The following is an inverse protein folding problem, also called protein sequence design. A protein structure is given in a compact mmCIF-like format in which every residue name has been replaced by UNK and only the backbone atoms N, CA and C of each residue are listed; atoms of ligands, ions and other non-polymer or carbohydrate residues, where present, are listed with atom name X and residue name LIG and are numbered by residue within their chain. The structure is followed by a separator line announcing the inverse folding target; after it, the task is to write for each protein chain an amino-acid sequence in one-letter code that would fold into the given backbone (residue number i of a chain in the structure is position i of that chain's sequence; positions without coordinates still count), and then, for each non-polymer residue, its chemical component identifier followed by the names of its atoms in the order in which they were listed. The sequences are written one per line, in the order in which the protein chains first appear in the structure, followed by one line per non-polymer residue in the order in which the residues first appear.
data_IF_954754001771
#
_entry.id   IF_954754001771
#
_cell.length_a   1.000
_cell.length_b   1.000
_cell.length_c   1.000
_cell.angle_alpha   90.00
_cell.angle_beta   90.00
_cell.angle_gamma   90.00
#
_symmetry.space_group_name_H-M   'P 1'
#
loop_
_entity.id
_entity.type
_entity.pdbx_description
1 polymer ?
#
# COMPACT_ATOMS: atom_id res chain seq x y z
N UNK A 1 -90.82 -35.11 -13.88
CA UNK A 1 -90.91 -34.16 -14.98
C UNK A 1 -89.77 -33.10 -14.51
N UNK A 2 -89.11 -33.10 -15.49
CA UNK A 2 -87.50 -32.11 -15.55
C UNK A 2 -86.83 -32.22 -15.19
N UNK A 3 -85.84 -32.69 -15.65
CA UNK A 3 -84.11 -32.86 -15.51
C UNK A 3 -83.21 -31.37 -15.41
N UNK A 4 -82.54 -31.09 -14.51
CA UNK A 4 -81.73 -29.55 -14.52
C UNK A 4 -80.27 -30.50 -15.20
N UNK A 5 -79.89 -30.20 -16.25
CA UNK A 5 -78.34 -30.80 -16.06
C UNK A 5 -77.77 -29.47 -15.31
N UNK A 6 -76.06 -29.90 -14.46
CA UNK A 6 -75.56 -29.74 -13.86
C UNK A 6 -73.99 -29.39 -15.01
N UNK A 7 -73.65 -28.58 -15.44
CA UNK A 7 -72.47 -28.04 -16.06
C UNK A 7 -71.56 -27.37 -15.20
N UNK A 8 -70.52 -28.92 -14.93
CA UNK A 8 -69.09 -28.37 -14.15
C UNK A 8 -68.20 -27.87 -15.05
N UNK A 9 -68.04 -26.57 -14.93
CA UNK A 9 -66.64 -25.82 -15.31
C UNK A 9 -65.17 -26.50 -14.60
N UNK A 10 -64.49 -27.07 -15.04
CA UNK A 10 -62.77 -27.27 -14.71
C UNK A 10 -62.19 -26.10 -14.99
N UNK A 11 -61.98 -24.79 -14.09
CA UNK A 11 -61.13 -23.97 -14.03
C UNK A 11 -59.73 -24.80 -13.82
N UNK A 12 -58.59 -25.22 -15.18
CA UNK A 12 -57.16 -25.41 -15.36
C UNK A 12 -56.82 -24.65 -14.89
N UNK A 13 -56.16 -24.28 -13.52
CA UNK A 13 -54.97 -23.30 -12.88
C UNK A 13 -53.58 -23.45 -12.95
N UNK A 14 -53.48 -22.73 -14.36
CA UNK A 14 -51.94 -22.92 -14.54
C UNK A 14 -51.08 -22.73 -13.70
N UNK A 15 -50.52 -23.07 -12.70
CA UNK A 15 -49.61 -22.68 -11.91
C UNK A 15 -48.32 -22.09 -12.74
N UNK A 16 -47.71 -20.90 -13.31
CA UNK A 16 -46.47 -20.60 -13.76
C UNK A 16 -45.64 -20.69 -12.04
N UNK A 17 -44.78 -22.06 -12.30
CA UNK A 17 -43.74 -21.85 -11.13
C UNK A 17 -42.77 -20.79 -11.91
N UNK A 18 -42.46 -19.72 -11.56
CA UNK A 18 -41.70 -18.86 -11.43
C UNK A 18 -40.24 -19.79 -10.54
N UNK A 19 -39.53 -19.79 -11.84
CA UNK A 19 -37.98 -20.24 -11.03
C UNK A 19 -37.56 -19.24 -10.28
N UNK A 20 -37.87 -18.88 -8.93
CA UNK A 20 -36.69 -18.33 -7.84
C UNK A 20 -35.22 -18.84 -8.37
N UNK A 21 -34.32 -17.97 -9.21
CA UNK A 21 -32.99 -18.02 -9.33
C UNK A 21 -32.68 -17.55 -7.42
N UNK A 22 -32.46 -18.56 -7.17
CA UNK A 22 -32.30 -18.07 -5.47
C UNK A 22 -30.75 -17.75 -5.45
N UNK A 23 -30.72 -16.39 -5.13
CA UNK A 23 -29.38 -15.49 -5.14
C UNK A 23 -28.21 -16.43 -4.31
N UNK A 24 -27.26 -16.86 -4.62
CA UNK A 24 -26.35 -17.43 -4.17
C UNK A 24 -26.26 -16.70 -2.91
N UNK A 25 -26.27 -16.52 -1.39
CA UNK A 25 -25.47 -15.68 -0.41
C UNK A 25 -23.80 -14.96 -0.92
N UNK A 26 -24.66 -13.47 -0.52
CA UNK A 26 -22.68 -12.72 -0.85
C UNK A 26 -22.19 -13.35 -0.24
N UNK A 27 -20.46 -13.41 -0.53
CA UNK A 27 -19.50 -14.02 0.28
C UNK A 27 -19.16 -12.04 1.46
N UNK A 28 -18.96 -12.20 2.00
CA UNK A 28 -18.59 -10.93 2.79
C UNK A 28 -17.09 -11.07 2.70
N UNK A 29 -16.16 -9.65 2.53
CA UNK A 29 -15.20 -9.65 2.13
C UNK A 29 -14.22 -8.00 2.93
N UNK A 30 -13.60 -8.86 3.26
CA UNK A 30 -13.11 -7.58 4.28
C UNK A 30 -11.64 -7.27 3.92
N UNK A 31 -11.35 -5.50 3.40
CA UNK A 31 -10.55 -5.30 2.68
C UNK A 31 -9.95 -4.33 3.86
N UNK A 32 -8.51 -4.43 4.36
CA UNK A 32 -7.77 -3.79 5.31
C UNK A 32 -6.75 -2.97 5.06
N UNK A 33 -6.88 -2.04 5.96
CA UNK A 33 -5.53 -0.78 5.77
C UNK A 33 -5.13 -0.01 6.78
N UNK A 34 -4.07 0.28 6.87
CA UNK A 34 -3.16 1.21 8.58
C UNK A 34 -3.58 2.83 8.81
N UNK A 35 -4.00 2.99 7.13
CA UNK A 35 -4.71 4.90 7.71
C UNK A 35 -5.62 5.06 7.65
N UNK A 36 -6.27 6.20 8.06
CA UNK A 36 -7.52 6.45 7.69
C UNK A 36 -7.43 8.18 7.24
N UNK A 37 -8.39 8.50 6.12
CA UNK A 37 -8.92 9.65 5.60
C UNK A 37 -7.43 10.34 4.24
N UNK A 38 -6.78 9.38 4.05
CA UNK A 38 -5.38 9.67 3.12
C UNK A 38 -5.92 8.87 1.88
N UNK A 39 -5.22 9.15 0.89
CA UNK A 39 -5.03 8.02 0.01
C UNK A 39 -4.94 6.68 -0.17
N UNK A 40 -4.62 6.23 0.69
CA UNK A 40 -4.45 4.64 0.96
C UNK A 40 -5.72 4.02 1.49
N UNK A 41 -6.38 5.00 2.41
CA UNK A 41 -7.90 4.38 2.96
C UNK A 41 -8.85 4.82 1.48
N UNK A 42 -9.04 5.67 0.50
CA UNK A 42 -9.31 5.96 -0.52
C UNK A 42 -9.35 5.18 -1.56
N UNK A 43 -7.96 4.70 -1.34
CA UNK A 43 -7.98 3.48 -2.65
C UNK A 43 -8.37 2.03 -2.30
N UNK A 44 -8.57 1.98 -0.77
CA UNK A 44 -9.13 0.90 0.14
C UNK A 44 -10.40 0.81 -0.11
N UNK A 45 -11.23 1.79 0.02
CA UNK A 45 -12.24 1.99 -0.25
C UNK A 45 -13.31 1.97 -1.30
N UNK A 46 -11.79 2.05 -3.04
CA UNK A 46 -12.75 2.15 -4.34
C UNK A 46 -12.19 0.76 -4.67
N UNK A 47 -11.19 -0.07 -3.98
CA UNK A 47 -11.20 -1.21 -4.14
C UNK A 47 -12.45 -2.48 -3.67
N UNK A 48 -12.98 -2.14 -2.64
CA UNK A 48 -14.11 -2.56 -1.84
C UNK A 48 -15.15 -2.14 -2.81
N UNK A 49 -15.60 -1.00 -3.06
CA UNK A 49 -16.61 -0.82 -3.92
C UNK A 49 -16.83 -1.25 -5.43
N UNK A 50 -15.19 -1.90 -6.16
CA UNK A 50 -15.37 -2.31 -7.26
C UNK A 50 -15.81 -3.88 -6.94
N UNK A 51 -15.06 -4.11 -6.27
CA UNK A 51 -15.36 -5.94 -5.67
C UNK A 51 -17.43 -6.10 -5.55
N UNK A 52 -17.56 -5.41 -5.36
CA UNK A 52 -19.10 -5.50 -4.74
C UNK A 52 -19.58 -4.96 -6.31
N UNK A 53 -19.26 -4.06 -7.27
CA UNK A 53 -19.96 -3.93 -8.14
C UNK A 53 -19.67 -4.63 -9.41
N UNK A 54 -18.52 -5.23 -9.52
CA UNK A 54 -18.53 -6.08 -10.56
C UNK A 54 -18.31 -7.61 -10.11
N UNK A 55 -19.21 -7.63 -9.00
CA UNK A 55 -19.66 -9.00 -8.85
C UNK A 55 -21.20 -9.65 -8.59
N UNK A 56 -22.26 -8.40 -8.73
CA UNK A 56 -22.88 -8.42 -8.75
C UNK A 56 -23.61 -8.03 -7.82
N UNK A 57 -23.20 -7.91 -6.39
CA UNK A 57 -22.64 -8.23 -5.22
C UNK A 57 -22.69 -9.28 -4.63
N UNK A 58 -22.27 -10.60 -5.71
CA UNK A 58 -21.38 -11.71 -4.70
C UNK A 58 -20.85 -11.43 -3.85
N UNK A 59 -20.02 -10.88 -4.41
CA UNK A 59 -19.27 -10.08 -2.69
C UNK A 59 -19.61 -9.22 -2.24
N UNK A 60 -19.63 -9.02 -0.96
CA UNK A 60 -20.14 -8.16 -0.10
C UNK A 60 -18.61 -7.72 -0.13
N UNK A 61 -18.17 -6.61 -0.53
CA UNK A 61 -16.88 -6.27 0.03
C UNK A 61 -16.80 -4.72 0.87
N UNK A 62 -16.61 -4.87 2.27
CA UNK A 62 -16.18 -3.82 3.25
C UNK A 62 -14.92 -3.22 3.45
N UNK A 63 -14.82 -2.07 3.14
CA UNK A 63 -13.22 -1.47 3.35
C UNK A 63 -13.34 -1.29 5.08
N UNK A 64 -11.99 -1.74 5.59
CA UNK A 64 -11.96 -1.19 6.73
C UNK A 64 -10.53 -0.41 6.72
N UNK A 65 -10.34 0.99 7.60
CA UNK A 65 -9.51 1.61 7.45
C UNK A 65 -8.76 1.74 8.59
N UNK A 66 -7.60 2.42 8.54
CA UNK A 66 -7.09 3.08 10.06
C UNK A 66 -6.29 2.30 11.23
N UNK A 67 -6.57 0.98 10.27
CA UNK A 67 -5.64 -0.39 11.55
C UNK A 67 -6.70 -0.75 12.51
N UNK A 68 -8.15 -1.07 11.91
CA UNK A 68 -9.42 -1.56 12.96
C UNK A 68 -9.20 -3.05 13.01
N UNK A 69 -8.32 -3.69 11.70
CA UNK A 69 -8.09 -5.06 11.49
C UNK A 69 -6.42 -5.44 12.47
N UNK A 70 -6.45 -4.83 12.69
CA UNK A 70 -4.68 -4.55 13.83
C UNK A 70 -3.78 -3.93 12.70
N UNK A 71 -2.39 -4.44 13.03
CA UNK A 71 -1.10 -3.41 12.46
C UNK A 71 -0.99 -4.18 11.29
N UNK A 72 -0.38 -3.02 10.21
CA UNK A 72 0.45 -4.26 9.28
C UNK A 72 0.51 -5.70 8.53
N UNK A 73 1.41 -5.59 9.97
CA UNK A 73 2.05 -6.98 10.09
C UNK A 73 0.77 -7.84 10.74
N UNK A 74 0.46 -7.87 11.20
CA UNK A 74 -0.89 -8.62 12.11
C UNK A 74 -1.67 -8.85 10.68
N UNK A 75 -2.23 -7.98 10.27
CA UNK A 75 -3.35 -8.05 9.11
C UNK A 75 -2.44 -8.84 7.56
N UNK A 76 -1.18 -8.52 7.35
CA UNK A 76 -0.46 -9.62 6.45
C UNK A 76 -0.29 -11.10 7.10
N UNK A 77 -0.11 -11.40 8.05
CA UNK A 77 -0.03 -12.73 8.67
C UNK A 77 -1.77 -13.19 8.52
N UNK A 78 -2.82 -12.29 9.26
CA UNK A 78 -4.24 -13.09 8.52
C UNK A 78 -4.20 -12.96 7.37
N UNK A 79 -4.52 -12.12 6.33
CA UNK A 79 -4.19 -12.51 5.01
C UNK A 79 -3.42 -13.54 4.54
N UNK A 80 -2.45 -14.20 4.77
CA UNK A 80 -1.48 -15.08 4.35
C UNK A 80 -2.58 -16.67 5.06
N UNK A 81 -2.85 -16.63 6.21
CA UNK A 81 -3.49 -17.52 6.92
C UNK A 81 -4.96 -17.35 5.82
N UNK A 82 -5.52 -16.62 5.44
CA UNK A 82 -6.70 -16.65 4.20
C UNK A 82 -8.24 -15.98 5.63
N UNK A 83 -7.56 -15.75 6.50
CA UNK A 83 -8.60 -14.97 7.39
C UNK A 83 -8.49 -13.38 7.09
N UNK A 84 -8.31 -13.15 6.32
CA UNK A 84 -8.63 -11.34 5.71
C UNK A 84 -8.18 -12.06 4.44
N UNK A 85 -9.45 -11.38 3.65
CA UNK A 85 -9.48 -11.40 2.07
C UNK A 85 -8.18 -10.63 1.34
N UNK A 86 -8.38 -9.18 1.61
CA UNK A 86 -7.74 -8.23 1.00
C UNK A 86 -6.96 -7.34 1.79
N UNK A 87 -6.21 -6.79 1.36
CA UNK A 87 -5.67 -5.26 2.26
C UNK A 87 -4.43 -4.55 1.33
N UNK A 88 -4.48 -3.06 1.27
CA UNK A 88 -3.73 -2.57 1.10
C UNK A 88 -2.47 -1.90 1.69
N UNK A 89 -0.68 -2.50 1.09
CA UNK A 89 0.15 -2.46 2.16
C UNK A 89 1.07 -1.64 1.82
N UNK A 90 2.25 -0.55 2.50
CA UNK A 90 3.37 -0.59 2.06
C UNK A 90 4.74 -1.64 1.43
N UNK A 91 5.05 -1.42 0.37
CA UNK A 91 5.90 -2.72 0.07
C UNK A 91 6.93 -3.53 1.35
N UNK A 92 7.41 -1.81 1.64
CA UNK A 92 8.16 -2.55 2.98
C UNK A 92 7.84 -3.47 3.97
N UNK A 93 6.68 -3.25 4.52
CA UNK A 93 6.29 -4.25 5.33
C UNK A 93 5.83 -5.81 4.87
N UNK A 94 5.86 -5.94 3.52
CA UNK A 94 5.85 -7.05 2.96
C UNK A 94 7.27 -7.67 3.07
N UNK A 95 8.41 -7.65 3.41
CA UNK A 95 9.58 -7.85 3.70
C UNK A 95 10.04 -8.57 4.80
N UNK A 96 9.33 -9.21 5.38
CA UNK A 96 9.07 -10.17 6.59
C UNK A 96 9.03 -11.20 5.86
N UNK A 97 7.62 -11.06 5.53
CA UNK A 97 7.17 -12.63 4.13
C UNK A 97 7.92 -13.14 3.10
N UNK A 98 8.47 -11.56 2.42
CA UNK A 98 8.96 -11.70 1.26
C UNK A 98 9.98 -10.64 0.60
N UNK A 99 11.18 -10.83 1.15
CA UNK A 99 12.32 -9.52 1.74
C UNK A 99 12.70 -9.39 0.08
N UNK A 100 12.41 -9.79 -0.86
CA UNK A 100 12.39 -9.51 -2.69
C UNK A 100 11.22 -8.29 -2.60
N UNK A 101 10.03 -8.09 -2.05
CA UNK A 101 9.71 -6.83 -2.08
C UNK A 101 9.94 -5.75 -1.83
N UNK A 102 11.01 -5.88 -0.53
CA UNK A 102 11.63 -5.07 0.26
C UNK A 102 12.46 -4.20 -0.01
N UNK A 103 12.97 -4.92 -1.21
CA UNK A 103 13.72 -4.03 -2.55
C UNK A 103 13.25 -2.54 -3.23
N UNK A 104 11.71 -2.48 -3.31
CA UNK A 104 11.13 -1.10 -3.62
C UNK A 104 11.78 -0.26 -2.33
N UNK A 105 11.59 -0.73 -1.63
CA UNK A 105 12.54 0.63 -0.17
C UNK A 105 14.07 0.99 -0.29
N UNK A 106 14.72 0.91 -1.78
CA UNK A 106 15.85 0.95 -1.76
C UNK A 106 15.76 2.30 -1.93
N UNK A 107 16.93 3.31 -1.47
CA UNK A 107 16.95 4.36 -0.90
C UNK A 107 16.88 5.31 -2.65
N UNK A 108 17.08 5.88 -3.06
CA UNK A 108 16.82 6.96 -4.57
C UNK A 108 16.53 5.80 -5.21
N UNK A 109 15.93 4.91 -5.70
CA UNK A 109 15.70 3.78 -6.61
C UNK A 109 14.84 4.48 -7.56
N UNK A 110 13.65 5.01 -7.22
CA UNK A 110 12.85 5.53 -8.20
C UNK A 110 12.50 7.05 -7.84
N UNK A 111 12.18 7.49 -9.29
CA UNK A 111 11.64 8.93 -9.22
C UNK A 111 10.53 9.76 -8.23
N UNK A 112 10.33 10.91 -7.90
CA UNK A 112 8.87 10.95 -6.82
C UNK A 112 7.38 10.89 -7.26
N UNK A 113 7.82 10.69 -8.46
CA UNK A 113 6.24 10.73 -9.25
C UNK A 113 5.77 9.49 -9.20
N UNK A 114 4.44 9.59 -8.40
CA UNK A 114 3.21 8.50 -8.66
C UNK A 114 3.24 7.35 -9.30
N UNK A 115 2.73 8.34 -11.01
CA UNK A 115 2.08 7.81 -11.82
C UNK A 115 3.27 6.64 -12.55
N UNK A 116 4.47 7.19 -12.46
CA UNK A 116 5.62 6.90 -13.35
C UNK A 116 6.27 5.56 -12.39
N UNK A 117 6.24 5.90 -10.89
CA UNK A 117 6.45 4.50 -10.26
C UNK A 117 5.54 2.73 -10.56
N UNK A 118 4.44 3.51 -10.29
CA UNK A 118 3.20 2.93 -11.08
C UNK A 118 3.42 2.11 -12.37
N UNK A 119 3.70 2.89 -13.10
CA UNK A 119 4.20 2.27 -14.85
C UNK A 119 5.30 1.72 -14.83
N UNK A 120 6.35 1.98 -13.35
CA UNK A 120 7.80 1.10 -13.61
C UNK A 120 7.41 -0.02 -12.86
N UNK A 121 6.37 -0.34 -12.16
CA UNK A 121 6.15 -1.21 -11.56
C UNK A 121 5.46 -2.32 -12.25
N UNK A 122 4.64 -1.96 -13.28
CA UNK A 122 4.12 -2.57 -14.69
C UNK A 122 4.43 -3.10 -15.29
N UNK A 123 5.72 -2.19 -15.73
CA UNK A 123 6.84 -2.70 -16.66
C UNK A 123 7.73 -3.89 -16.03
N UNK A 124 8.07 -3.38 -14.89
CA UNK A 124 9.32 -4.40 -14.32
C UNK A 124 9.16 -5.84 -14.31
N UNK A 125 9.97 -6.55 -14.54
CA UNK A 125 10.79 -7.38 -14.63
C UNK A 125 10.93 -8.24 -13.11
N UNK A 126 11.58 -7.85 -12.32
CA UNK A 126 11.65 -7.59 -10.93
C UNK A 126 10.33 -7.87 -10.54
N UNK A 127 9.47 -6.78 -10.25
CA UNK A 127 7.89 -6.36 -10.33
C UNK A 127 7.37 -8.17 -10.40
N UNK A 128 7.61 -8.33 -11.74
CA UNK A 128 7.11 -9.63 -12.27
C UNK A 128 7.18 -11.08 -10.86
N UNK A 129 8.47 -10.92 -11.36
CA UNK A 129 9.67 -12.00 -10.69
C UNK A 129 8.90 -11.64 -8.74
N UNK A 130 8.80 -10.42 -8.14
CA UNK A 130 8.72 -10.61 -6.89
C UNK A 130 6.77 -11.01 -6.52
N UNK A 131 6.13 -10.91 -7.14
CA UNK A 131 4.75 -11.46 -7.57
C UNK A 131 4.49 -12.76 -7.54
N UNK A 132 5.74 -13.43 -8.81
CA UNK A 132 5.54 -15.00 -8.22
C UNK A 132 5.94 -15.42 -7.02
N UNK A 133 7.05 -14.59 -6.86
CA UNK A 133 7.69 -15.38 -5.13
C UNK A 133 6.68 -15.20 -4.18
N UNK A 134 5.27 -13.94 -4.19
CA UNK A 134 4.71 -13.87 -3.35
C UNK A 134 3.74 -14.81 -3.32
N UNK A 135 3.25 -15.26 -4.30
CA UNK A 135 2.27 -15.96 -4.70
C UNK A 135 2.36 -17.53 -3.99
N UNK A 136 3.89 -17.81 -4.31
CA UNK A 136 4.81 -19.24 -3.36
C UNK A 136 4.27 -19.18 -2.22
N UNK A 137 4.25 -17.52 -1.61
CA UNK A 137 4.11 -17.46 0.31
C UNK A 137 2.78 -16.90 0.59
N UNK A 138 1.68 -17.33 -0.29
CA UNK A 138 0.10 -17.79 -0.01
C UNK A 138 -0.17 -16.59 0.19
N UNK A 139 0.26 -15.00 -0.46
CA UNK A 139 -0.05 -14.14 -1.13
C UNK A 139 -0.01 -13.84 -2.39
N UNK A 140 -1.34 -13.15 -3.14
CA UNK A 140 -1.98 -12.68 -4.67
C UNK A 140 -1.43 -10.88 -4.50
N UNK A 141 -0.60 -10.79 -4.87
CA UNK A 141 -0.50 -9.51 -5.61
C UNK A 141 -1.11 -9.09 -6.60
N UNK A 142 -2.01 -8.14 -6.83
CA UNK A 142 -2.97 -7.75 -7.89
C UNK A 142 -1.97 -7.06 -8.59
N UNK A 143 -1.27 -6.14 -7.92
CA UNK A 143 -0.38 -4.79 -8.80
C UNK A 143 0.60 -3.92 -7.43
N UNK A 144 1.45 -3.38 -7.71
CA UNK A 144 2.06 -2.51 -7.16
C UNK A 144 2.15 -0.98 -7.69
N UNK A 145 1.87 0.02 -6.50
CA UNK A 145 1.27 1.30 -7.07
C UNK A 145 2.19 2.50 -6.59
N UNK A 146 2.46 3.44 -6.78
CA UNK A 146 2.84 4.47 -6.12
C UNK A 146 1.98 5.58 -5.56
N UNK A 147 2.47 5.97 -4.44
CA UNK A 147 2.06 7.05 -3.38
C UNK A 147 3.02 8.89 -4.33
N UNK A 148 4.22 8.23 -4.24
CA UNK A 148 4.88 9.47 -3.34
C UNK A 148 6.31 9.12 -3.32
N UNK A 149 7.19 10.43 -2.58
CA UNK A 149 8.43 9.82 -2.23
C UNK A 149 8.43 10.50 -0.33
N UNK A 150 8.70 9.55 0.06
CA UNK A 150 9.08 9.95 1.49
C UNK A 150 9.93 11.03 1.65
N UNK A 151 10.10 11.68 3.01
CA UNK A 151 10.49 12.94 3.03
C UNK A 151 10.42 13.56 4.84
N UNK A 152 11.40 13.67 5.30
CA UNK A 152 11.78 13.57 6.90
C UNK A 152 10.71 14.74 7.97
N UNK A 153 9.86 13.75 8.56
CA UNK A 153 9.21 14.72 9.38
C UNK A 153 9.76 14.66 10.63
N UNK A 154 10.50 15.61 11.35
CA UNK A 154 11.08 15.57 12.80
C UNK A 154 10.41 16.65 13.60
N UNK A 155 10.90 16.69 15.05
CA UNK A 155 10.73 17.48 16.53
C UNK A 155 11.30 18.32 16.21
N UNK A 156 12.73 18.40 15.43
CA UNK A 156 13.54 19.64 15.10
C UNK A 156 13.81 19.86 13.43
N UNK A 157 14.24 21.00 13.47
CA UNK A 157 14.82 21.61 12.26
C UNK A 157 15.82 20.32 11.58
N UNK A 158 15.80 20.06 10.39
CA UNK A 158 16.72 19.53 9.73
C UNK A 158 17.19 19.95 8.62
N UNK A 159 18.37 20.75 8.58
CA UNK A 159 19.38 21.44 7.18
C UNK A 159 20.31 20.57 6.70
N UNK A 160 20.65 19.93 7.02
CA UNK A 160 21.74 18.67 7.12
C UNK A 160 21.91 17.98 7.52
N UNK A 161 22.56 16.79 7.00
CA UNK A 161 22.56 15.31 7.04
C UNK A 161 23.36 14.97 8.30
N UNK A 162 24.21 16.01 9.21
CA UNK A 162 24.85 15.72 10.28
C UNK A 162 23.58 16.21 11.62
N UNK A 163 22.74 16.50 11.25
CA UNK A 163 21.41 16.73 12.13
C UNK A 163 20.51 15.76 12.43
N UNK A 164 20.62 14.42 11.88
CA UNK A 164 20.10 13.66 12.18
C UNK A 164 21.30 12.63 12.95
N UNK A 165 22.11 12.84 12.96
CA UNK A 165 22.92 11.53 13.65
C UNK A 165 23.26 11.38 14.77
N UNK A 166 23.15 10.47 15.09
CA UNK A 166 22.96 9.50 16.69
C UNK A 166 21.64 9.88 16.63
N UNK A 167 20.37 9.89 16.05
CA UNK A 167 19.03 10.30 16.46
C UNK A 167 18.26 9.37 16.00
N UNK A 168 17.24 9.07 16.97
CA UNK A 168 16.35 7.90 16.52
C UNK A 168 14.92 8.11 15.96
N UNK A 169 15.26 7.32 15.16
CA UNK A 169 14.18 7.60 13.68
C UNK A 169 13.56 6.08 13.91
N UNK A 170 11.99 6.55 13.42
CA UNK A 170 10.94 5.12 13.10
C UNK A 170 11.40 5.67 11.52
N UNK A 171 11.25 3.86 11.50
CA UNK A 171 11.55 3.20 10.32
C UNK A 171 10.24 2.15 9.84
N UNK A 172 9.91 1.47 8.60
CA UNK A 172 8.93 0.79 8.34
C UNK A 172 10.12 -0.57 8.75
N UNK A 173 9.37 -1.83 8.76
CA UNK A 173 10.02 -2.85 9.08
C UNK A 173 10.41 -3.54 7.63
N UNK A 174 11.60 -2.75 7.09
CA UNK A 174 12.31 -3.25 5.88
C UNK A 174 13.80 -3.12 6.00
N UNK A 175 14.65 -4.09 5.73
CA UNK A 175 16.29 -3.68 5.80
C UNK A 175 16.48 -3.01 5.17
N UNK A 176 16.07 -2.27 3.29
CA UNK A 176 16.28 -1.02 2.82
C UNK A 176 16.69 0.02 3.84
N UNK A 177 15.52 0.36 3.92
CA UNK A 177 14.93 1.70 5.30
C UNK A 177 16.41 1.49 6.68
N UNK A 178 16.17 0.88 6.93
CA UNK A 178 17.11 0.77 8.35
C UNK A 178 18.64 0.75 7.57
N UNK A 179 18.85 0.17 6.62
CA UNK A 179 20.04 0.02 6.42
C UNK A 179 20.50 1.86 5.86
N UNK A 180 19.51 2.22 5.33
CA UNK A 180 19.79 3.80 4.52
C UNK A 180 19.86 4.69 5.77
N UNK A 181 19.01 5.07 6.74
CA UNK A 181 19.18 5.51 8.15
C UNK A 181 20.66 5.46 8.82
N UNK A 182 20.66 4.21 8.55
CA UNK A 182 22.09 3.40 9.33
C UNK A 182 23.48 4.40 8.35
N UNK A 183 23.19 4.63 7.69
CA UNK A 183 24.22 4.64 6.37
C UNK A 183 24.95 6.29 6.61
N UNK A 184 23.54 7.36 7.35
CA UNK A 184 23.52 8.44 7.27
C UNK A 184 23.71 8.76 9.00
N UNK A 185 24.26 7.87 9.62
CA UNK A 185 24.31 8.08 10.91
C UNK A 185 23.65 8.00 11.66
N UNK A 186 21.97 7.60 11.47
CA UNK A 186 20.81 7.79 12.37
C UNK A 186 20.81 6.55 12.96
N UNK A 187 19.79 6.35 14.36
CA UNK A 187 19.42 5.13 14.49
C UNK A 187 18.47 4.94 14.39
N UNK A 188 18.09 4.01 13.36
CA UNK A 188 16.52 3.39 12.96
C UNK A 188 16.15 2.30 14.08
N UNK A 189 14.10 3.01 14.08
CA UNK A 189 14.05 1.69 14.35
C UNK A 189 12.47 1.21 14.12
N UNK A 190 12.85 -0.22 14.48
CA UNK A 190 11.35 -0.41 13.04
C UNK A 190 10.29 -0.40 14.57
N UNK A 191 9.02 -0.26 13.83
CA UNK A 191 7.68 -0.15 14.01
C UNK A 191 6.66 0.28 13.27
N UNK A 192 5.45 -0.33 13.46
CA UNK A 192 3.54 -0.41 12.77
C UNK A 192 3.41 1.07 12.80
N UNK A 193 3.14 1.36 11.93
CA UNK A 193 2.26 2.47 11.67
C UNK A 193 1.37 2.94 13.44
N UNK A 194 0.73 2.01 13.53
CA UNK A 194 -0.54 2.57 14.62
C UNK A 194 0.48 2.95 15.83
N UNK A 195 1.68 2.59 15.89
CA UNK A 195 2.88 3.09 17.61
C UNK A 195 3.14 4.65 17.15
N UNK A 196 3.36 4.87 15.91
CA UNK A 196 3.74 6.49 15.73
C UNK A 196 3.54 8.04 16.37
N UNK A 197 2.36 7.86 16.19
CA UNK A 197 1.66 9.26 16.72
C UNK A 197 2.01 9.16 18.40
N UNK A 198 1.96 8.15 19.29
CA UNK A 198 2.17 7.85 20.39
C UNK A 198 4.05 8.03 20.60
N UNK A 199 4.31 7.36 20.02
CA UNK A 199 6.14 7.73 19.98
C UNK A 199 6.61 9.20 19.63
N UNK A 200 6.29 9.45 18.72
CA UNK A 200 6.54 11.17 18.14
C UNK A 200 6.20 11.86 19.07
N UNK A 201 4.60 11.71 19.99
CA UNK A 201 4.21 12.52 21.10
C UNK A 201 5.20 12.48 22.25
N UNK A 202 5.63 11.29 22.84
CA UNK A 202 6.28 11.05 23.91
C UNK A 202 7.95 11.30 23.61
N UNK A 203 8.83 11.69 22.94
CA UNK A 203 9.81 11.80 22.04
C UNK A 203 10.83 10.27 22.48
N UNK A 204 9.97 9.05 22.05
CA UNK A 204 10.81 7.98 21.77
C UNK A 204 11.09 8.02 20.66
N UNK A 205 10.65 8.86 19.98
CA UNK A 205 11.62 8.52 17.97
C UNK A 205 11.68 10.28 18.02
N UNK A 206 12.68 10.29 17.17
CA UNK A 206 12.55 12.11 16.81
C UNK A 206 12.04 12.26 15.87
N UNK A 207 12.14 11.62 15.08
CA UNK A 207 11.38 11.73 13.78
C UNK A 207 11.15 10.35 13.03
N UNK A 208 10.41 10.49 12.01
CA UNK A 208 10.26 9.66 10.73
C UNK A 208 10.04 10.29 9.43
N UNK A 209 9.74 8.98 8.85
CA UNK A 209 9.46 9.12 6.92
C UNK A 209 7.86 9.03 6.24
N UNK A 210 7.70 9.82 5.55
CA UNK A 210 6.21 9.23 5.07
C UNK A 210 6.35 10.44 4.15
N UNK A 211 5.09 10.37 2.98
CA UNK A 211 4.71 11.06 2.03
C UNK A 211 3.83 12.36 2.07
N UNK A 212 3.92 13.74 2.01
CA UNK A 212 2.77 14.77 2.59
C UNK A 212 1.83 14.51 2.76
N UNK A 213 0.91 14.18 2.42
CA UNK A 213 -0.63 13.21 2.38
C UNK A 213 -0.69 12.61 3.72
N UNK A 214 -0.18 11.56 4.03
CA UNK A 214 -0.28 10.84 5.27
C UNK A 214 0.36 11.48 6.17
N UNK A 215 1.36 12.37 5.97
CA UNK A 215 1.62 13.34 7.38
C UNK A 215 0.55 14.49 7.40
N UNK A 216 -0.08 15.01 6.53
CA UNK A 216 -0.99 15.85 6.96
C UNK A 216 -2.51 15.31 7.49
N UNK A 217 -2.92 14.18 6.30
CA UNK A 217 -4.17 13.66 6.81
C UNK A 217 -4.24 12.76 8.24
N UNK A 218 -2.97 12.37 8.26
CA UNK A 218 -3.22 11.41 10.06
C UNK A 218 -2.70 12.56 10.89
N UNK A 219 -2.16 13.83 10.73
CA UNK A 219 -2.15 15.20 11.83
C UNK A 219 -0.91 15.06 12.76
N UNK A 220 0.11 14.19 11.91
CA UNK A 220 1.68 13.80 12.63
C UNK A 220 2.15 15.08 12.64
N UNK A 221 2.03 16.39 11.90
CA UNK A 221 2.58 17.38 12.34
C UNK A 221 2.07 18.14 13.54
N UNK A 222 1.16 17.55 14.34
CA UNK A 222 0.73 18.15 15.49
C UNK A 222 1.45 17.45 16.57
N UNK A 223 2.14 16.35 16.93
CA UNK A 223 3.68 15.81 17.60
C UNK A 223 5.11 16.33 16.69
N UNK A 224 5.36 16.64 15.30
CA UNK A 224 6.72 17.00 15.05
C UNK A 224 6.31 17.90 14.35
N UNK A 225 6.73 19.11 14.01
CA UNK A 225 6.97 20.45 13.52
C UNK A 225 7.52 20.84 12.41
N UNK A 226 8.18 19.78 12.06
CA UNK A 226 9.49 20.18 11.33
C UNK A 226 9.19 18.74 9.44
N UNK A 227 8.93 19.48 8.60
CA UNK A 227 8.36 18.60 7.46
C UNK A 227 10.20 19.09 6.23
N UNK A 228 11.19 18.65 6.29
CA UNK A 228 12.35 18.51 5.55
C UNK A 228 12.06 17.82 4.34
N UNK A 229 11.82 18.42 2.80
CA UNK A 229 11.45 17.76 1.74
C UNK A 229 12.84 16.33 1.37
N UNK A 230 13.30 15.72 1.27
CA UNK A 230 14.28 15.40 1.17
C UNK A 230 14.53 13.92 -0.15
N UNK A 231 13.15 13.62 -0.45
CA UNK A 231 12.32 12.82 -1.58
C UNK A 231 13.67 11.63 -1.57
N UNK A 232 13.71 10.22 -0.54
CA UNK A 232 15.32 10.04 -0.25
C UNK A 232 14.71 8.66 -0.62
N UNK A 233 13.04 8.32 -1.26
CA UNK A 233 12.64 7.27 -1.17
C UNK A 233 11.44 6.90 -1.95
N UNK A 234 11.31 5.92 -2.65
CA UNK A 234 9.80 5.39 -3.60
C UNK A 234 9.16 5.29 -2.31
N UNK A 235 7.69 5.84 -2.21
CA UNK A 235 6.66 5.06 -1.56
C UNK A 235 6.16 3.95 -2.26
N UNK A 236 6.21 2.88 -2.20
CA UNK A 236 5.32 1.57 -3.50
C UNK A 236 4.65 1.11 -1.98
N UNK A 237 3.50 1.09 -2.92
CA UNK A 237 2.13 0.54 -2.21
C UNK A 237 1.76 -1.22 -3.46
N UNK A 238 1.11 -1.88 -2.62
CA UNK A 238 0.65 -3.33 -2.94
C UNK A 238 -0.79 -3.48 -2.41
N UNK A 239 -1.56 -3.57 -3.92
CA UNK A 239 -2.84 -4.15 -3.21
C UNK A 239 -3.06 -5.73 -3.44
N UNK A 240 -3.33 -6.58 -1.92
CA UNK A 240 -2.88 -7.93 -1.86
C UNK A 240 -4.15 -8.49 -1.55
N UNK A 241 -4.40 -9.72 -2.24
CA UNK A 241 -5.60 -10.65 -1.59
C UNK A 241 -4.77 -11.88 -1.23
N UNK A 242 -5.18 -12.72 -0.44
CA UNK A 242 -5.07 -13.68 -0.07
C UNK A 242 -5.20 -14.86 -0.83
N UNK A 243 -4.26 -15.44 -1.50
CA UNK A 243 -4.48 -16.60 -2.57
C UNK A 243 -5.37 -17.71 -2.15
N UNK A 244 -5.26 -18.06 -0.74
CA UNK A 244 -6.75 -19.32 -0.23
C UNK A 244 -7.70 -18.95 -0.46
N UNK A 245 -7.84 -17.89 -0.41
CA UNK A 245 -9.37 -17.14 -0.65
C UNK A 245 -9.78 -16.81 -1.54
N UNK A 246 -8.96 -16.42 -2.76
CA UNK A 246 -8.86 -16.04 -4.28
C UNK A 246 -9.01 -17.69 -5.28
N UNK A 247 -8.84 -18.47 -4.30
CA UNK A 247 -8.42 -19.84 -5.08
C UNK A 247 -9.61 -20.49 -5.14
N UNK A 248 -10.34 -20.37 -3.83
CA UNK A 248 -11.61 -21.07 -3.31
C UNK A 248 -12.77 -20.12 -4.36
N UNK A 249 -12.25 -19.30 -4.80
CA UNK A 249 -13.38 -18.62 -5.54
C UNK A 249 -14.42 -18.98 -6.80
N UNK A 250 -15.21 -19.15 -7.43
CA UNK A 250 -15.24 -19.46 -9.17
C UNK A 250 -14.66 -18.91 -9.83
N UNK A 251 -14.15 -18.96 -10.84
CA UNK A 251 -13.18 -18.10 -11.59
C UNK A 251 -13.95 -17.21 -12.03
N UNK A 252 -15.05 -16.94 -12.51
CA UNK A 252 -15.64 -15.53 -13.21
C UNK A 252 -15.11 -14.63 -11.61
N UNK A 253 -15.42 -15.05 -10.28
CA UNK A 253 -15.43 -14.13 -9.35
C UNK A 253 -13.39 -13.79 -9.10
N UNK A 254 -12.88 -14.95 -9.29
CA UNK A 254 -11.47 -14.40 -9.43
C UNK A 254 -11.00 -13.33 -10.04
N UNK A 255 -11.72 -13.29 -11.74
CA UNK A 255 -11.16 -12.22 -12.52
C UNK A 255 -11.96 -10.78 -11.89
N UNK A 256 -12.95 -10.93 -11.46
CA UNK A 256 -13.61 -10.11 -11.27
C UNK A 256 -12.88 -9.33 -9.97
N UNK A 257 -12.05 -10.42 -9.21
CA UNK A 257 -11.08 -9.48 -7.94
C UNK A 257 -9.83 -8.99 -8.34
N UNK A 258 -9.20 -9.66 -9.55
CA UNK A 258 -7.94 -9.03 -10.94
C UNK A 258 -8.30 -7.47 -10.93
N UNK A 259 -9.66 -7.79 -11.81
CA UNK A 259 -10.16 -6.66 -12.52
C UNK A 259 -10.35 -5.44 -11.55
N UNK A 260 -11.09 -5.61 -10.45
CA UNK A 260 -11.57 -4.68 -9.25
C UNK A 260 -10.16 -4.16 -8.84
N UNK A 261 -8.89 -5.03 -8.96
CA UNK A 261 -7.57 -4.62 -7.95
C UNK A 261 -7.02 -3.34 -8.90
N UNK A 262 -6.72 -3.51 -10.58
CA UNK A 262 -6.34 -3.12 -11.49
C UNK A 262 -7.10 -2.05 -11.94
N UNK A 263 -8.60 -1.97 -11.56
CA UNK A 263 -9.19 -0.34 -11.72
C UNK A 263 -8.99 0.70 -10.61
N UNK A 264 -8.89 -0.16 -9.30
CA UNK A 264 -8.28 0.46 -8.07
C UNK A 264 -6.73 1.06 -8.03
N UNK A 265 -5.70 0.35 -8.89
CA UNK A 265 -4.91 1.07 -9.10
C UNK A 265 -4.81 2.03 -10.10
N UNK A 266 -5.34 2.31 -11.16
CA UNK A 266 -5.97 3.00 -11.97
C UNK A 266 -6.35 4.41 -11.35
N UNK A 267 -7.34 3.92 -10.47
CA UNK A 267 -7.66 5.19 -9.48
C UNK A 267 -7.06 5.78 -8.43
N UNK A 268 -5.93 5.12 -8.44
CA UNK A 268 -4.72 5.40 -7.56
C UNK A 268 -3.61 6.78 -8.09
N UNK A 269 -3.10 6.10 -9.77
CA UNK A 269 -2.91 7.02 -10.73
C UNK A 269 -3.42 8.59 -10.48
N UNK A 270 -4.64 8.65 -10.37
CA UNK A 270 -5.42 9.55 -10.61
C UNK A 270 -5.26 10.58 -9.54
N UNK A 271 -5.25 10.16 -8.47
CA UNK A 271 -5.55 10.80 -7.16
C UNK A 271 -4.33 11.08 -6.31
N UNK A 272 -3.20 10.30 -6.34
CA UNK A 272 -1.95 10.13 -5.51
C UNK A 272 -1.58 11.37 -5.87
N UNK A 273 -0.91 12.09 -7.13
CA UNK A 273 -0.18 13.15 -7.56
C UNK A 273 -1.22 14.32 -7.13
N UNK A 274 -2.47 14.34 -7.38
CA UNK A 274 -3.07 15.62 -6.50
C UNK A 274 -2.85 15.59 -5.13
N UNK A 275 -3.14 14.14 -4.31
CA UNK A 275 -3.36 14.46 -3.08
C UNK A 275 -1.93 15.06 -2.56
N UNK A 276 -0.34 14.67 -2.82
CA UNK A 276 0.15 15.02 -2.29
C UNK A 276 0.56 16.29 -2.71
N UNK A 277 0.94 17.11 -3.75
CA UNK A 277 0.34 18.51 -3.88
C UNK A 277 -0.27 18.83 -2.59
N UNK A 278 -1.40 18.65 -2.80
CA UNK A 278 -2.71 19.70 -1.97
C UNK A 278 -2.38 19.62 -0.31
N UNK A 279 -1.46 18.33 0.17
CA UNK A 279 -1.18 18.20 0.99
C UNK A 279 -0.02 19.21 1.34
N UNK A 280 1.16 19.00 0.63
CA UNK A 280 2.19 20.08 1.30
C UNK A 280 1.55 21.68 0.93
N UNK A 281 1.05 21.60 -0.27
CA UNK A 281 0.02 23.01 -0.08
C UNK A 281 -0.38 23.55 1.73
N UNK A 282 -1.33 22.63 1.54
CA UNK A 282 -1.97 22.75 2.87
C UNK A 282 -1.11 22.97 3.92
N UNK A 283 0.28 22.09 4.61
CA UNK A 283 1.11 22.21 5.69
C UNK A 283 1.71 23.83 5.40
N UNK A 284 1.89 24.00 4.14
CA UNK A 284 2.32 25.04 4.07
C UNK A 284 1.93 26.30 4.50
N UNK A 285 0.41 26.41 4.14
CA UNK A 285 -0.57 27.91 4.41
C UNK A 285 -0.87 27.80 5.96
N UNK A 286 -0.90 26.29 6.56
CA UNK A 286 -1.80 26.59 7.69
C UNK A 286 -0.79 26.96 8.79
N UNK A 287 0.77 27.05 8.90
CA UNK A 287 1.79 27.85 9.57
C UNK A 287 1.85 26.58 10.99
N UNK A 288 1.36 25.26 10.55
CA UNK A 288 1.25 24.64 11.97
C UNK A 288 2.45 24.04 11.91
N UNK A 289 3.49 23.41 10.57
CA UNK A 289 4.23 22.91 10.52
C UNK A 289 5.35 23.62 9.57
N UNK A 290 6.96 23.99 10.04
CA UNK A 290 7.59 24.23 8.98
C UNK A 290 8.09 23.52 8.03
N UNK A 291 7.49 24.11 6.71
CA UNK A 291 7.83 23.10 5.28
C UNK A 291 9.56 23.55 4.86
N UNK A 292 10.29 22.76 4.82
CA UNK A 292 11.65 23.11 4.11
C UNK A 292 12.12 22.23 3.43
N UNK A 293 13.30 22.33 2.41
CA UNK A 293 13.63 21.72 1.24
C UNK A 293 15.37 21.45 1.97
N UNK A 294 15.71 19.99 1.40
CA UNK A 294 17.20 20.27 1.85
C UNK A 294 18.11 20.14 0.61
N UNK A 295 18.98 21.02 1.00
CA UNK A 295 20.07 21.61 0.26
C UNK A 295 20.26 20.11 -0.84
N UNK A 296 20.60 20.43 -2.01
CA UNK A 296 21.17 19.92 -3.10
C UNK A 296 22.68 18.58 -2.74
N UNK A 297 22.69 19.40 -2.51
CA UNK A 297 24.42 18.93 -1.39
C UNK A 297 24.62 17.61 -0.60
N UNK A 298 23.37 18.46 0.41
CA UNK A 298 23.31 17.12 1.24
C UNK A 298 22.70 15.72 1.09
N UNK A 299 21.47 16.21 -0.25
CA UNK A 299 20.95 14.48 -0.31
C UNK A 299 22.05 14.03 -1.68
N UNK A 300 23.11 14.48 -2.00
CA UNK A 300 24.09 13.67 -3.00
C UNK A 300 24.75 13.40 -1.94
N UNK A 301 25.14 13.83 -1.12
CA UNK A 301 25.66 13.07 0.12
C UNK A 301 25.14 12.24 1.28
N UNK A 302 23.78 12.28 1.20
CA UNK A 302 22.70 10.87 1.74
C UNK A 302 22.83 9.59 0.65
N UNK A 303 22.51 9.88 -0.70
CA UNK A 303 22.69 8.91 -1.73
C UNK A 303 23.62 8.40 -2.31
N UNK A 304 24.88 8.78 -2.01
CA UNK A 304 26.61 8.36 -1.84
C UNK A 304 26.81 7.51 -0.58
N UNK A 305 26.43 8.26 0.42
CA UNK A 305 26.59 7.27 1.22
C UNK A 305 25.74 5.74 1.31
N UNK A 306 24.39 5.70 0.92
CA UNK A 306 23.64 4.78 0.28
C UNK A 306 23.97 3.39 -0.59
N UNK A 307 24.87 4.13 -1.51
CA UNK A 307 25.49 3.60 -2.56
C UNK A 307 26.40 2.58 -1.85
N UNK A 308 27.10 3.43 -0.85
CA UNK A 308 28.34 2.63 -0.44
C UNK A 308 27.63 1.91 0.52
N UNK A 309 26.82 1.72 1.28
CA UNK A 309 26.66 1.20 2.51
C UNK A 309 25.53 -0.04 2.09
N UNK A 310 24.42 0.54 2.40
CA UNK A 310 23.03 -0.67 1.96
C UNK A 310 22.75 -1.01 0.26
N UNK A 311 22.86 -0.26 -0.38
CA UNK A 311 22.72 -0.75 -1.79
C UNK A 311 23.70 -1.94 -2.22
N UNK A 312 25.38 -1.76 -1.93
CA UNK A 312 25.91 -2.90 -1.72
C UNK A 312 25.97 -3.95 -0.92
N UNK A 313 25.36 -3.64 0.20
CA UNK A 313 24.55 -5.17 1.27
C UNK A 313 23.65 -5.80 0.71
N UNK A 314 22.50 -4.90 0.30
CA UNK A 314 21.75 -5.57 -0.70
C UNK A 314 22.02 -6.22 -1.71
N UNK A 315 23.02 -5.83 -2.89
CA UNK A 315 23.89 -6.50 -3.90
C UNK A 315 24.08 -8.22 -3.42
N UNK A 316 25.12 -7.91 -2.10
CA UNK A 316 25.46 -8.93 -1.67
C UNK A 316 24.82 -10.35 -1.34
N UNK A 317 23.50 -9.93 -0.78
CA UNK A 317 22.10 -10.52 -0.09
C UNK A 317 22.25 -11.74 -0.82
N UNK A 318 22.67 -12.94 -0.46
CA UNK A 318 21.97 -13.90 -1.31
C UNK A 318 20.66 -13.90 -1.79
N UNK A 319 19.66 -13.69 -1.02
CA UNK A 319 18.45 -13.83 -1.12
C UNK A 319 18.02 -12.81 -2.13
N UNK A 320 18.27 -11.56 -2.11
CA UNK A 320 17.74 -10.09 -2.45
C UNK A 320 18.62 -9.49 -3.87
N UNK A 321 19.70 -10.52 -4.00
CA UNK A 321 20.58 -10.18 -4.98
C UNK A 321 20.26 -10.06 -6.25
N UNK A 322 19.88 -10.48 -6.63
CA UNK A 322 19.06 -11.41 -7.71
C UNK A 322 18.00 -10.13 -8.29
N UNK A 323 16.94 -9.56 -7.13
CA UNK A 323 16.04 -8.93 -7.52
C UNK A 323 16.88 -7.52 -7.53
N UNK A 324 17.61 -7.06 -6.84
CA UNK A 324 18.13 -6.00 -7.09
C UNK A 324 18.59 -5.74 -8.08
N UNK A 325 19.72 -6.66 -9.03
CA UNK A 325 20.09 -6.81 -10.60
C UNK A 325 18.93 -6.26 -11.62
N UNK A 326 17.70 -7.30 -11.36
CA UNK A 326 17.07 -6.83 -11.97
C UNK A 326 16.29 -5.94 -12.12
N UNK A 327 16.31 -4.66 -10.81
CA UNK A 327 15.96 -3.49 -10.85
C UNK A 327 16.86 -2.85 -11.28
N UNK A 328 17.73 -2.65 -11.04
CA UNK A 328 19.21 -1.94 -12.07
C UNK A 328 18.92 -2.13 -13.34
N UNK A 329 18.77 -2.84 -14.20
CA UNK A 329 18.46 -3.75 -15.70
C UNK A 329 16.96 -3.01 -15.77
N UNK A 330 15.85 -2.77 -15.07
CA UNK A 330 14.67 -2.35 -15.56
C UNK A 330 14.55 -1.06 -15.37
N UNK A 331 15.89 -0.04 -14.32
CA UNK A 331 16.05 1.36 -14.14
C UNK A 331 16.53 1.49 -15.34
N UNK A 332 17.60 1.36 -15.81
CA UNK A 332 18.31 1.43 -16.91
C UNK A 332 17.57 1.35 -18.54
N UNK A 333 16.91 0.52 -18.08
CA UNK A 333 15.81 0.28 -19.43
C UNK A 333 14.38 1.20 -19.63
N UNK A 334 14.11 1.87 -18.34
CA UNK A 334 13.04 2.71 -18.00
C UNK A 334 13.09 3.96 -18.11
N UNK A 335 14.52 4.90 -18.15
CA UNK A 335 15.32 5.88 -17.94
C UNK A 335 15.81 5.98 -19.21
N UNK A 336 15.63 5.01 -20.04
CA UNK A 336 16.88 5.73 -21.18
C UNK A 336 16.06 6.24 -22.43
#
# INVERSE_FOLDING_TARGET
MKAISKWAFVAASLLAAGTVFGQTPAMNVLIGNSTANDAQAAINVRFAELLTKYSNGRLAASSRTGGSLGTNSQMLSTLQAGALQGMIIPTGFMASAVPEIGMFDLPFLLPGDPAKMTEFTVRSKAAARMREIAEQKGIHVIGFYGIGSQSLLTRFPVTKLADIQGKLFRVIPSPPRAGAYKDWGAVPRSMDFAEVYTALQQGTIVGIENPPDVIYKMKLYEVAKYFTRTEHSAFVMAILVSKKWRDALPKDLQEVVIRAGKDAITYADEINTKAQADALAAMRKEGSITVSDMPAAEIRKMRDLNREGVWKSMKNDPQRSAIVKLLEEDIADYFK
#
